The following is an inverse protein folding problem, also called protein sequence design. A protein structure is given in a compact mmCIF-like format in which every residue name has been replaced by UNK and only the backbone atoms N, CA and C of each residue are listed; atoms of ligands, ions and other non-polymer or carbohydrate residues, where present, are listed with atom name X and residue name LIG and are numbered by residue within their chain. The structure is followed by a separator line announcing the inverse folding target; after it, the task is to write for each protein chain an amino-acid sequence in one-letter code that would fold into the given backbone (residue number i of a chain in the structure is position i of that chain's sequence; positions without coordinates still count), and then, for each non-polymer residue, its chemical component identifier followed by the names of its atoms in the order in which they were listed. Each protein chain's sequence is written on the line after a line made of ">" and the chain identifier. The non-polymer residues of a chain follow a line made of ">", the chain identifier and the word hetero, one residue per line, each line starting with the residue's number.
data_IF_538503070619
#
_entry.id   IF_538503070619
#
_cell.length_a   1.000
_cell.length_b   1.000
_cell.length_c   1.000
_cell.angle_alpha   90.00
_cell.angle_beta   90.00
_cell.angle_gamma   90.00
#
_symmetry.space_group_name_H-M   'P 1'
#
loop_
_entity.id
_entity.type
_entity.pdbx_description
1 polymer ?
#
# COMPACT_ATOMS: atom_id res chain seq x y z
N UNK A 1 -19.59 8.07 -0.33
CA UNK A 1 -19.11 6.57 -0.10
C UNK A 1 -18.02 6.15 -0.30
N UNK A 2 -17.50 5.61 1.12
CA UNK A 2 -15.88 5.63 1.36
C UNK A 2 -15.49 4.31 1.22
N UNK A 3 -14.29 3.94 1.32
CA UNK A 3 -13.73 2.40 0.97
C UNK A 3 -12.70 2.58 0.51
N UNK A 4 -11.28 2.41 0.41
CA UNK A 4 -10.06 2.81 -0.55
C UNK A 4 -9.46 1.26 -1.01
N UNK A 5 -10.19 0.33 -0.48
CA UNK A 5 -9.40 -1.60 -0.06
C UNK A 5 -10.14 -1.89 -1.15
N UNK A 6 -10.19 -1.83 -2.53
CA UNK A 6 -11.65 -2.38 -3.38
C UNK A 6 -11.12 -3.55 -4.50
N UNK A 7 -11.51 -4.79 -4.55
CA UNK A 7 -11.05 -5.48 -5.72
C UNK A 7 -12.90 -5.66 -6.05
N UNK A 8 -12.58 -6.56 -7.52
CA UNK A 8 -13.79 -6.89 -7.97
C UNK A 8 -13.63 -7.39 -9.21
N UNK A 9 -14.96 -7.41 -9.95
CA UNK A 9 -15.10 -7.50 -11.37
C UNK A 9 -15.58 -6.33 -12.09
N UNK A 10 -14.75 -6.35 -13.02
CA UNK A 10 -15.29 -5.18 -14.38
C UNK A 10 -16.71 -5.87 -15.05
N UNK A 11 -17.67 -4.67 -14.66
CA UNK A 11 -18.77 -5.09 -15.55
C UNK A 11 -19.23 -4.21 -16.86
N UNK A 12 -18.52 -3.11 -16.98
CA UNK A 12 -18.45 -2.53 -18.43
C UNK A 12 -17.38 -1.66 -18.19
N UNK A 13 -17.02 -1.15 -19.37
CA UNK A 13 -15.75 -0.38 -19.86
C UNK A 13 -16.42 0.64 -20.83
N UNK A 14 -15.52 2.14 -20.17
CA UNK A 14 -15.69 3.22 -21.56
C UNK A 14 -15.20 2.44 -22.94
N UNK A 15 -15.92 3.30 -23.82
CA UNK A 15 -15.31 3.34 -24.96
C UNK A 15 -14.14 3.19 -26.00
N UNK A 16 -13.10 3.82 -25.15
CA UNK A 16 -11.45 4.17 -25.13
C UNK A 16 -10.55 3.37 -24.71
N UNK A 17 -11.46 2.57 -23.48
CA UNK A 17 -10.49 1.34 -22.62
C UNK A 17 -10.27 -0.22 -23.84
N UNK A 18 -9.19 -0.07 -24.01
CA UNK A 18 -8.40 -1.52 -24.34
C UNK A 18 -7.81 -2.19 -23.81
N UNK A 19 -7.51 -2.13 -22.64
CA UNK A 19 -6.53 -3.29 -21.81
C UNK A 19 -7.36 -4.00 -20.79
N UNK A 20 -8.66 -3.42 -20.86
CA UNK A 20 -10.04 -4.21 -19.73
C UNK A 20 -10.93 -4.69 -20.68
N UNK A 21 -11.92 -5.77 -20.18
CA UNK A 21 -13.23 -6.21 -20.57
C UNK A 21 -13.82 -6.61 -19.68
N UNK A 22 -15.44 -7.04 -20.27
CA UNK A 22 -16.25 -7.21 -18.87
C UNK A 22 -15.70 -8.70 -18.47
N UNK A 23 -15.84 -8.90 -16.76
CA UNK A 23 -15.67 -10.26 -16.59
C UNK A 23 -13.73 -10.45 -16.10
N UNK A 24 -13.15 -9.20 -16.37
CA UNK A 24 -11.43 -9.17 -15.90
C UNK A 24 -11.75 -9.41 -14.12
N UNK A 25 -10.71 -9.43 -13.65
CA UNK A 25 -10.62 -9.42 -11.76
C UNK A 25 -9.70 -8.35 -11.59
N UNK A 26 -10.09 -7.97 -11.16
CA UNK A 26 -9.35 -6.14 -10.74
C UNK A 26 -9.29 -5.65 -9.25
N UNK A 27 -8.14 -4.84 -8.70
CA UNK A 27 -8.13 -4.39 -7.87
C UNK A 27 -7.73 -3.08 -8.20
N UNK A 28 -8.43 -2.29 -7.40
CA UNK A 28 -8.81 -0.91 -7.84
C UNK A 28 -7.84 -0.01 -6.97
N UNK A 29 -6.77 0.82 -7.34
CA UNK A 29 -5.75 1.76 -6.86
C UNK A 29 -6.85 3.23 -6.34
N UNK A 30 -7.07 3.07 -5.11
CA UNK A 30 -7.71 4.31 -5.04
C UNK A 30 -7.04 5.73 -5.06
N UNK A 31 -6.23 5.79 -5.42
CA UNK A 31 -4.90 6.92 -5.79
C UNK A 31 -5.53 7.79 -7.47
N UNK A 32 -6.25 8.91 -7.10
CA UNK A 32 -6.50 9.67 -8.40
C UNK A 32 -5.28 10.54 -8.42
N UNK A 33 -5.61 10.82 -9.92
CA UNK A 33 -4.14 11.85 -10.09
C UNK A 33 -4.59 12.50 -11.62
N UNK A 34 -4.23 13.79 -11.82
CA UNK A 34 -5.35 14.59 -13.17
C UNK A 34 -4.40 14.02 -14.08
N UNK A 35 -3.19 12.70 -14.77
CA UNK A 35 -3.13 12.24 -15.43
C UNK A 35 -2.16 12.60 -16.67
N UNK A 36 -2.26 13.83 -16.62
CA UNK A 36 -1.53 15.34 -17.60
C UNK A 36 -0.47 16.12 -17.30
N UNK A 37 -0.27 16.09 -15.65
CA UNK A 37 0.36 17.18 -15.18
C UNK A 37 1.98 16.86 -15.59
N UNK A 38 3.44 17.47 -15.36
CA UNK A 38 4.21 17.60 -15.17
C UNK A 38 4.68 16.26 -14.01
N UNK A 39 4.18 15.79 -13.06
CA UNK A 39 4.37 14.91 -12.14
C UNK A 39 3.62 13.81 -12.45
N UNK A 40 2.73 13.86 -13.18
CA UNK A 40 1.92 12.53 -13.14
C UNK A 40 3.07 11.60 -15.06
N UNK A 41 2.69 12.83 -15.75
CA UNK A 41 3.55 12.58 -17.08
C UNK A 41 5.41 11.74 -16.57
N UNK A 42 5.47 12.16 -15.31
CA UNK A 42 6.90 12.33 -14.47
C UNK A 42 7.05 10.53 -13.79
N UNK A 43 5.85 10.03 -14.01
CA UNK A 43 5.53 8.94 -12.77
C UNK A 43 5.80 8.60 -11.70
N UNK A 44 5.07 10.46 -11.15
CA UNK A 44 4.80 10.91 -9.33
C UNK A 44 3.35 11.34 -9.31
N UNK A 45 2.46 10.00 -9.77
CA UNK A 45 1.06 10.96 -9.51
C UNK A 45 1.05 11.16 -7.92
N UNK A 46 1.22 10.61 -6.97
CA UNK A 46 1.05 11.24 -5.71
C UNK A 46 1.74 12.68 -5.30
N UNK A 47 2.50 13.08 -6.39
CA UNK A 47 3.29 14.55 -6.27
C UNK A 47 2.28 15.28 -7.26
N UNK A 48 1.33 15.20 -7.58
CA UNK A 48 0.67 15.87 -8.75
C UNK A 48 -0.70 16.74 -7.47
N UNK A 49 -0.75 18.20 -8.29
CA UNK A 49 -1.68 19.11 -7.70
C UNK A 49 -3.30 18.32 -7.47
N UNK A 50 -3.68 17.91 -8.03
CA UNK A 50 -4.67 17.85 -8.15
C UNK A 50 -5.06 15.73 -7.28
N UNK A 51 -3.57 15.24 -6.96
CA UNK A 51 -3.93 14.17 -6.34
C UNK A 51 -5.23 13.86 -4.96
N UNK A 52 -5.86 13.10 -4.95
CA UNK A 52 -6.87 12.91 -3.89
C UNK A 52 -6.90 10.99 -3.84
N UNK A 53 -7.82 10.51 -2.85
CA UNK A 53 -8.04 9.36 -2.97
C UNK A 53 -9.68 9.33 -2.97
N UNK A 54 -9.90 8.61 -4.40
CA UNK A 54 -11.21 8.05 -4.35
C UNK A 54 -12.22 8.21 -3.32
N UNK A 55 -13.52 9.14 -3.69
CA UNK A 55 -14.31 8.85 -2.10
C UNK A 55 -14.32 9.20 -0.93
N UNK A 56 -13.46 9.79 -0.49
CA UNK A 56 -12.55 9.61 0.51
C UNK A 56 -11.95 11.07 0.73
N UNK A 57 -11.10 11.53 0.78
CA UNK A 57 -10.36 13.37 0.98
C UNK A 57 -9.25 13.58 -0.15
N UNK A 58 -9.06 15.29 -0.79
CA UNK A 58 -8.38 15.16 -1.60
C UNK A 58 -7.20 16.15 -0.64
N UNK A 59 -6.22 16.02 -1.47
CA UNK A 59 -4.78 16.96 -0.40
C UNK A 59 -4.54 18.02 -0.88
N UNK A 60 -5.30 18.81 -1.73
CA UNK A 60 -5.50 20.30 -2.27
C UNK A 60 -7.31 21.10 -2.69
N UNK A 61 -6.85 22.13 -3.04
CA UNK A 61 -8.24 23.15 -3.84
C UNK A 61 -8.38 22.40 -5.03
N UNK A 62 -6.90 22.19 -5.76
CA UNK A 62 -7.01 21.32 -6.98
C UNK A 62 -7.70 20.07 -7.31
N UNK A 63 -7.50 19.17 -5.98
CA UNK A 63 -8.28 17.80 -6.07
C UNK A 63 -10.11 17.82 -6.13
N UNK A 64 -10.40 18.92 -6.31
CA UNK A 64 -11.83 18.66 -6.15
C UNK A 64 -12.55 18.45 -7.80
N UNK A 65 -11.90 18.71 -8.46
CA UNK A 65 -12.48 18.64 -9.53
C UNK A 65 -12.02 16.67 -9.89
N UNK A 66 -10.82 16.49 -9.76
CA UNK A 66 -10.69 14.91 -9.84
C UNK A 66 -11.61 14.26 -9.15
N UNK A 67 -11.44 14.35 -7.78
CA UNK A 67 -12.80 13.78 -6.55
C UNK A 67 -14.36 14.29 -7.24
N UNK A 68 -14.77 15.14 -7.65
CA UNK A 68 -16.16 14.92 -8.03
C UNK A 68 -16.12 14.31 -9.30
N UNK A 69 -15.36 13.97 -10.32
CA UNK A 69 -15.60 12.63 -11.35
C UNK A 69 -15.52 11.05 -10.67
N UNK A 70 -14.70 11.34 -9.38
CA UNK A 70 -14.96 9.62 -8.65
C UNK A 70 -15.36 9.75 -7.28
N UNK A 71 -16.10 9.87 -6.85
CA UNK A 71 -16.64 10.55 -5.72
C UNK A 71 -17.13 9.27 -4.73
N UNK A 72 -17.16 7.81 -5.23
CA UNK A 72 -17.54 6.99 -4.93
C UNK A 72 -16.65 6.04 -5.17
N UNK A 73 -16.33 5.05 -3.77
CA UNK A 73 -15.22 4.06 -3.67
C UNK A 73 -15.96 3.24 -2.86
N UNK A 74 -15.04 1.99 -2.73
CA UNK A 74 -15.15 1.00 -2.80
C UNK A 74 -16.72 0.11 -1.99
N UNK A 75 -17.32 0.99 -1.19
CA UNK A 75 -18.49 0.77 -0.21
C UNK A 75 -19.37 0.66 -0.81
N UNK A 76 -19.00 0.09 -1.82
CA UNK A 76 -20.82 0.05 -2.51
C UNK A 76 -20.45 -1.16 -3.74
N UNK A 77 -21.84 -1.40 -3.94
CA UNK A 77 -22.18 -2.48 -5.39
C UNK A 77 -21.43 -2.50 -6.60
N UNK A 78 -21.41 -1.41 -6.97
CA UNK A 78 -20.45 -0.75 -8.16
C UNK A 78 -19.51 0.41 -7.66
N UNK A 79 -18.43 0.43 -8.32
CA UNK A 79 -17.32 1.72 -8.23
C UNK A 79 -17.03 2.07 -9.70
N UNK A 80 -16.84 3.74 -10.14
CA UNK A 80 -16.42 3.96 -11.65
C UNK A 80 -14.87 3.88 -11.03
N UNK A 81 -13.97 3.81 -11.92
CA UNK A 81 -12.34 4.14 -12.03
C UNK A 81 -11.55 4.47 -12.84
N UNK A 82 -10.61 5.52 -12.90
CA UNK A 82 -9.86 5.12 -14.17
C UNK A 82 -9.32 3.64 -14.88
N UNK A 83 -9.16 3.43 -15.68
CA UNK A 83 -8.22 2.13 -16.58
C UNK A 83 -6.86 2.38 -15.84
N UNK A 84 -6.67 3.47 -15.50
CA UNK A 84 -5.41 3.43 -15.39
C UNK A 84 -4.97 3.03 -13.93
N UNK A 85 -5.84 3.03 -12.92
CA UNK A 85 -6.33 2.92 -11.92
C UNK A 85 -6.59 1.40 -11.84
N UNK A 86 -6.69 0.31 -12.35
CA UNK A 86 -6.89 -0.92 -12.15
C UNK A 86 -5.78 -1.81 -12.24
N UNK A 87 -6.03 -2.67 -11.65
CA UNK A 87 -4.61 -3.54 -11.95
C UNK A 87 -5.09 -5.06 -11.27
N UNK A 88 -4.87 -5.83 -12.55
CA UNK A 88 -5.55 -7.25 -12.90
C UNK A 88 -4.91 -8.27 -12.12
N UNK A 89 -5.59 -8.99 -11.61
CA UNK A 89 -5.95 -10.34 -10.61
C UNK A 89 -5.65 -11.05 -10.85
N UNK A 90 -4.47 -12.12 -10.41
CA UNK A 90 -4.74 -13.64 -10.98
C UNK A 90 -6.27 -14.01 -10.47
N UNK A 91 -6.34 -14.99 -11.60
CA UNK A 91 -7.45 -16.32 -11.21
C UNK A 91 -7.42 -16.73 -9.78
N UNK A 92 -6.95 -16.90 -9.14
CA UNK A 92 -6.63 -17.96 -8.12
C UNK A 92 -6.37 -17.23 -7.07
N UNK A 93 -6.30 -15.86 -6.80
CA UNK A 93 -6.67 -14.96 -6.09
C UNK A 93 -7.41 -14.50 -5.16
N UNK A 94 -8.26 -14.60 -3.97
CA UNK A 94 -9.56 -14.16 -3.16
C UNK A 94 -9.33 -12.73 -3.58
N UNK A 95 -10.49 -12.11 -3.56
CA UNK A 95 -10.55 -10.72 -3.35
C UNK A 95 -10.35 -10.13 -2.01
N UNK A 96 -11.21 -10.86 -1.30
CA UNK A 96 -10.72 -10.52 0.04
C UNK A 96 -8.97 -10.53 0.20
N UNK A 97 -8.30 -11.26 0.13
CA UNK A 97 -6.83 -10.73 -0.24
C UNK A 97 -6.50 -10.19 -0.87
N UNK A 98 -7.24 -9.53 -2.16
CA UNK A 98 -6.72 -8.55 -3.34
C UNK A 98 -7.25 -7.57 -2.41
N UNK A 99 -7.87 -7.00 -1.85
CA UNK A 99 -8.12 -6.00 -0.84
C UNK A 99 -6.99 -5.64 -0.30
N UNK A 100 -6.21 -6.01 0.19
CA UNK A 100 -4.77 -5.82 1.04
C UNK A 100 -3.54 -5.40 0.08
N UNK A 101 -3.86 -5.58 -1.20
CA UNK A 101 -2.61 -4.98 -2.05
C UNK A 101 -2.25 -3.49 -1.82
N UNK A 102 -3.55 -2.58 -1.67
CA UNK A 102 -3.04 -0.87 -1.06
C UNK A 102 -2.28 -0.65 -0.10
N UNK A 103 -2.80 -1.34 1.05
CA UNK A 103 -1.19 -1.55 2.16
C UNK A 103 0.17 -2.44 1.59
N UNK A 104 -0.31 -3.25 1.30
CA UNK A 104 1.46 -4.09 0.22
C UNK A 104 2.28 -2.98 -0.36
N UNK A 105 1.24 -1.99 -1.69
CA UNK A 105 2.23 -1.54 -2.09
C UNK A 105 2.87 0.25 -1.53
N UNK A 106 2.22 0.35 -0.08
CA UNK A 106 2.29 1.77 0.71
C UNK A 106 3.80 0.76 1.03
N UNK A 107 3.95 0.23 1.81
CA UNK A 107 5.00 -1.01 2.45
C UNK A 107 6.13 -1.58 1.23
N UNK A 108 6.07 -1.57 0.32
CA UNK A 108 6.78 -2.00 -0.58
C UNK A 108 7.12 -0.71 -1.23
N UNK A 109 6.66 0.50 -1.36
CA UNK A 109 6.78 1.84 -1.86
C UNK A 109 8.02 2.83 -0.75
N UNK A 110 7.73 2.17 0.66
CA UNK A 110 8.74 2.60 1.69
C UNK A 110 9.89 1.89 1.50
N UNK A 111 10.34 0.56 1.33
CA UNK A 111 10.95 -0.63 1.08
C UNK A 111 12.60 0.03 -0.03
N UNK A 112 11.42 0.24 -1.33
CA UNK A 112 12.33 0.67 -2.26
C UNK A 112 12.90 2.18 -2.03
N UNK A 113 12.63 2.79 -1.40
CA UNK A 113 13.39 3.97 -1.09
C UNK A 113 14.76 3.80 0.25
N UNK A 114 14.52 2.93 0.80
CA UNK A 114 15.76 2.42 1.58
C UNK A 114 16.78 1.81 0.76
N UNK A 115 16.72 1.83 -0.62
CA UNK A 115 18.05 0.88 -1.33
C UNK A 115 19.10 0.24 -0.56
N UNK A 116 18.47 -0.86 0.14
CA UNK A 116 18.45 -2.11 0.48
C UNK A 116 19.56 -2.44 0.06
N UNK A 117 20.59 -3.09 0.31
CA UNK A 117 21.81 -3.45 -0.42
C UNK A 117 21.83 -4.87 0.64
N UNK A 118 22.85 -5.91 0.20
CA UNK A 118 23.30 -7.38 0.61
C UNK A 118 24.07 -6.66 2.07
N UNK A 119 23.83 -7.36 3.02
CA UNK A 119 24.38 -7.39 4.55
C UNK A 119 23.27 -6.68 5.54
N UNK A 120 23.02 -5.28 4.39
CA UNK A 120 21.94 -4.60 5.84
C UNK A 120 21.00 -5.08 6.09
N UNK A 121 20.55 -4.86 7.80
CA UNK A 121 19.82 -5.01 8.20
C UNK A 121 18.35 -4.22 8.03
N UNK A 122 17.42 -5.05 8.42
CA UNK A 122 15.89 -3.81 8.41
C UNK A 122 15.29 -4.06 9.59
N UNK A 123 14.88 -3.11 10.08
CA UNK A 123 14.13 -3.14 11.58
C UNK A 123 12.57 -2.46 11.19
N UNK A 124 11.51 -3.48 11.71
CA UNK A 124 10.57 -2.68 10.96
C UNK A 124 9.70 -2.94 12.52
N UNK A 125 9.27 -1.84 13.03
CA UNK A 125 8.17 -1.34 14.29
C UNK A 125 6.77 -1.42 13.80
N UNK A 126 6.33 -2.14 15.19
CA UNK A 126 4.76 -2.06 14.77
C UNK A 126 4.55 -3.43 13.48
N UNK A 127 5.07 -4.14 13.73
CA UNK A 127 5.47 -5.59 12.64
C UNK A 127 3.84 -6.15 12.97
N UNK A 128 3.28 -6.23 14.28
CA UNK A 128 1.96 -7.03 14.20
C UNK A 128 0.67 -6.06 13.21
N UNK A 129 1.33 -4.80 13.04
CA UNK A 129 -0.36 -4.46 12.31
C UNK A 129 -0.02 -4.50 11.03
N UNK A 130 -1.02 -4.13 9.78
CA UNK A 130 -1.71 -4.45 8.83
C UNK A 130 -0.37 -3.89 7.48
N UNK A 131 0.32 -2.37 7.66
CA UNK A 131 1.53 -2.04 6.88
C UNK A 131 2.68 -3.00 7.49
N UNK A 132 2.48 -3.41 9.20
CA UNK A 132 4.18 -4.11 9.19
C UNK A 132 4.31 -5.60 8.87
N UNK A 133 3.04 -6.21 8.79
CA UNK A 133 3.15 -7.40 8.45
C UNK A 133 3.22 -7.57 6.75
N UNK A 134 2.52 -6.94 6.01
CA UNK A 134 3.40 -6.04 4.16
C UNK A 134 4.86 -5.90 4.35
N UNK A 135 4.58 -5.09 5.28
CA UNK A 135 6.67 -4.65 4.76
C UNK A 135 7.12 -5.82 5.17
N UNK A 136 7.08 -6.71 6.26
CA UNK A 136 7.82 -8.03 6.20
C UNK A 136 7.88 -9.02 5.39
N UNK A 137 6.53 -9.44 5.06
CA UNK A 137 6.48 -10.14 3.29
C UNK A 137 7.17 -9.73 2.28
N UNK A 138 6.96 -8.23 1.85
CA UNK A 138 8.10 -7.82 1.05
C UNK A 138 9.14 -7.46 0.95
N UNK A 139 9.83 -7.61 2.53
CA UNK A 139 11.17 -7.18 2.55
C UNK A 139 11.69 -8.64 2.22
N UNK A 140 11.31 -9.70 2.65
CA UNK A 140 11.89 -11.41 2.69
C UNK A 140 11.25 -11.48 1.08
N UNK A 141 10.67 -11.12 0.48
CA UNK A 141 10.47 -11.30 -1.15
C UNK A 141 11.49 -9.97 -1.75
N UNK A 142 11.57 -9.46 -1.51
CA UNK A 142 12.74 -8.66 -2.32
C UNK A 142 14.39 -9.05 -1.75
N UNK A 143 14.21 -10.43 -0.86
CA UNK A 143 15.54 -10.95 -0.75
C UNK A 143 16.41 -10.32 0.19
N UNK A 144 15.96 -9.61 1.00
CA UNK A 144 16.57 -9.08 2.51
C UNK A 144 16.48 -9.95 3.65
N UNK A 145 17.63 -10.53 3.89
CA UNK A 145 18.68 -11.81 4.58
C UNK A 145 18.51 -11.22 6.16
N UNK A 146 18.58 -9.86 6.51
CA UNK A 146 18.34 -10.09 7.82
C UNK A 146 17.46 -8.97 8.42
N UNK A 147 16.28 -9.37 8.95
CA UNK A 147 14.66 -8.53 9.21
C UNK A 147 14.35 -8.64 10.80
N UNK A 148 14.30 -7.72 11.22
CA UNK A 148 14.31 -7.55 12.79
C UNK A 148 12.57 -7.15 12.85
N UNK A 149 11.37 -7.77 13.20
CA UNK A 149 10.42 -7.33 13.69
C UNK A 149 10.09 -7.25 15.16
N UNK A 150 9.37 -5.99 15.14
CA UNK A 150 8.78 -5.55 17.13
C UNK A 150 7.38 -5.09 16.63
N UNK A 151 6.65 -5.61 18.09
CA UNK A 151 5.75 -5.42 17.70
C UNK A 151 5.47 -5.66 19.50
N UNK A 152 4.30 -5.25 20.39
CA UNK A 152 3.46 -5.97 21.21
C UNK A 152 2.79 -6.92 21.47
N UNK A 153 2.30 -7.89 20.06
CA UNK A 153 1.68 -9.15 20.04
C UNK A 153 2.34 -9.84 19.34
N UNK A 154 3.14 -10.75 20.57
CA UNK A 154 4.22 -11.94 20.30
C UNK A 154 3.63 -13.14 19.34
N UNK A 155 2.19 -13.60 19.47
CA UNK A 155 1.87 -14.52 18.88
C UNK A 155 2.06 -13.98 17.05
N UNK A 156 1.46 -13.09 16.97
CA UNK A 156 1.96 -12.48 15.31
C UNK A 156 2.82 -12.25 15.27
N UNK A 157 4.50 -11.77 15.84
CA UNK A 157 5.58 -11.86 16.03
C UNK A 157 6.16 -13.33 15.43
N UNK A 158 5.37 -14.33 16.73
CA UNK A 158 6.06 -16.01 15.80
C UNK A 158 5.70 -16.15 14.71
N UNK A 159 4.56 -16.12 14.02
CA UNK A 159 3.91 -16.18 12.59
C UNK A 159 4.76 -15.47 12.10
N UNK A 160 5.05 -14.63 11.85
CA UNK A 160 5.97 -13.83 11.27
C UNK A 160 7.27 -13.96 11.04
N UNK A 161 8.04 -15.05 12.30
CA UNK A 161 9.46 -15.84 11.94
C UNK A 161 9.51 -16.94 11.30
N UNK A 162 8.37 -17.84 11.85
CA UNK A 162 7.85 -18.55 10.91
C UNK A 162 8.04 -18.40 9.79
N UNK A 163 7.63 -17.56 9.10
CA UNK A 163 7.38 -17.72 7.29
C UNK A 163 9.10 -17.67 6.74
N UNK A 164 9.96 -16.96 7.38
CA UNK A 164 11.20 -17.05 6.71
C UNK A 164 12.16 -17.29 8.60
N UNK A 165 12.42 -18.31 9.42
CA UNK A 165 12.91 -18.52 10.46
C UNK A 165 14.69 -18.33 10.13
N UNK A 166 14.76 -18.40 9.46
CA UNK A 166 16.98 -17.67 9.28
C UNK A 166 16.79 -16.62 8.72
N UNK A 167 15.81 -15.64 8.32
CA UNK A 167 15.48 -13.64 8.14
C UNK A 167 14.89 -12.99 8.83
N UNK A 168 14.54 -13.93 9.74
CA UNK A 168 13.20 -12.57 10.21
C UNK A 168 13.46 -13.56 12.11
N UNK A 169 14.04 -12.10 12.54
CA UNK A 169 14.25 -12.07 14.06
C UNK A 169 13.30 -11.57 14.77
N UNK A 170 12.73 -11.88 15.92
CA UNK A 170 11.37 -11.29 16.29
C UNK A 170 12.22 -9.99 17.99
N UNK A 171 11.77 -9.13 18.22
CA UNK A 171 12.01 -8.21 19.07
C UNK A 171 10.67 -8.05 20.40
N UNK A 172 10.55 -8.87 21.09
CA UNK A 172 9.20 -8.37 21.91
C UNK A 172 9.55 -7.28 23.33
N UNK A 173 8.94 -6.42 22.71
CA UNK A 173 9.19 -5.23 23.94
C UNK A 173 8.44 -5.37 25.47
N UNK A 174 9.79 -5.43 26.39
CA UNK A 174 9.91 -5.56 27.52
C UNK A 174 8.34 -5.16 28.42
N UNK A 175 7.72 -6.17 28.81
CA UNK A 175 6.09 -6.30 29.16
C UNK A 175 6.32 -5.18 30.66
N UNK A 176 7.66 -4.82 30.90
CA UNK A 176 7.30 -3.75 32.17
C UNK A 176 6.73 -2.36 31.63
N UNK A 177 5.64 -2.32 32.26
CA UNK A 177 4.84 -1.35 32.33
C UNK A 177 5.99 -0.07 33.43
N UNK A 178 6.71 0.33 31.97
CA UNK A 178 7.43 2.15 32.70
C UNK A 178 7.87 2.84 31.44
N UNK A 179 7.86 4.01 31.92
CA UNK A 179 8.09 6.00 31.19
C UNK A 179 9.43 5.49 30.36
N UNK A 180 10.30 4.64 30.31
CA UNK A 180 11.63 4.32 30.29
C UNK A 180 11.73 3.84 28.24
N UNK A 181 10.70 4.03 27.59
CA UNK A 181 10.80 3.68 26.24
C UNK A 181 11.62 4.47 25.01
N UNK A 182 11.78 6.19 25.80
CA UNK A 182 12.99 6.56 24.82
C UNK A 182 14.56 6.33 25.34
N UNK A 183 14.46 5.48 26.44
CA UNK A 183 16.11 5.92 26.51
C UNK A 183 16.66 4.05 26.01
N UNK A 184 16.05 3.28 25.45
CA UNK A 184 16.85 2.72 24.74
C UNK A 184 16.37 2.61 23.61
N UNK A 185 15.14 3.10 23.09
CA UNK A 185 14.80 3.59 21.33
C UNK A 185 15.96 4.61 20.86
N UNK A 186 17.14 5.25 21.96
CA UNK A 186 17.34 6.84 21.70
C UNK A 186 19.06 5.82 21.36
N UNK A 187 19.49 4.85 22.49
CA UNK A 187 20.48 4.05 22.51
C UNK A 187 20.52 3.32 21.05
N UNK A 188 19.41 2.52 20.62
CA UNK A 188 19.53 2.16 19.11
C UNK A 188 19.61 2.87 18.01
N UNK A 189 19.12 4.23 18.27
CA UNK A 189 19.49 5.41 17.32
C UNK A 189 20.75 5.85 17.10
N UNK A 190 21.49 5.89 18.67
CA UNK A 190 22.86 6.29 18.89
C UNK A 190 23.79 6.10 18.28
N UNK A 191 23.64 4.09 17.98
CA UNK A 191 24.91 3.52 17.30
C UNK A 191 24.72 3.67 15.71
N UNK A 192 25.07 4.29 15.01
CA UNK A 192 26.09 4.21 13.62
C UNK A 192 24.91 4.97 12.47
N UNK A 193 24.43 5.86 12.51
CA UNK A 193 24.08 6.26 10.93
C UNK A 193 23.71 8.09 10.92
N UNK A 194 23.95 8.59 11.80
CA UNK A 194 23.83 10.07 11.83
C UNK A 194 25.00 11.24 11.24
N UNK A 195 25.78 10.56 10.56
CA UNK A 195 26.62 11.55 9.46
C UNK A 195 27.09 11.48 7.90
N UNK A 196 25.65 10.43 7.13
CA UNK A 196 26.11 10.27 6.31
C UNK A 196 24.26 10.71 5.01
N UNK A 197 23.37 10.68 6.06
CA UNK A 197 22.45 11.76 5.17
C UNK A 197 22.60 13.43 4.47
N UNK A 198 23.85 14.25 4.21
CA UNK A 198 23.99 15.29 4.07
C UNK A 198 24.17 15.21 2.38
N UNK A 199 24.96 14.12 1.95
CA UNK A 199 25.12 14.17 0.89
C UNK A 199 24.93 13.19 -0.10
N UNK A 200 24.05 13.64 -1.46
CA UNK A 200 23.72 13.39 -2.95
C UNK A 200 22.57 13.40 -3.01
N UNK A 201 21.89 14.70 -3.24
CA UNK A 201 20.83 14.59 -4.55
C UNK A 201 21.74 14.80 -5.69
N UNK A 202 20.75 14.57 -6.67
CA UNK A 202 20.29 14.73 -8.21
C UNK A 202 20.65 13.39 -9.04
N UNK A 203 19.95 13.59 -10.33
CA UNK A 203 19.75 12.99 -11.72
C UNK A 203 18.79 12.14 -12.21
N UNK A 204 18.26 12.38 -12.79
CA UNK A 204 17.47 12.57 -14.07
C UNK A 204 17.96 11.20 -14.76
N UNK A 205 16.52 10.74 -15.65
CA UNK A 205 15.30 11.47 -16.63
C UNK A 205 15.06 9.74 -17.23
N UNK A 206 13.74 10.50 -17.87
CA UNK A 206 13.44 9.59 -19.09
C UNK A 206 12.48 8.24 -19.07
N UNK A 207 11.07 7.77 -19.68
CA UNK A 207 10.30 8.41 -20.60
C UNK A 207 8.94 7.77 -20.88
N UNK A 208 7.64 8.13 -21.48
CA UNK A 208 6.92 7.28 -22.00
C UNK A 208 5.53 6.51 -21.04
N UNK A 209 4.41 6.67 -21.63
CA UNK A 209 3.44 7.16 -22.27
C UNK A 209 1.72 7.31 -21.50
N UNK A 210 1.05 7.75 -22.11
CA UNK A 210 -0.19 8.61 -21.97
C UNK A 210 -1.31 7.27 -22.17
N UNK A 211 -2.29 7.18 -21.36
CA UNK A 211 -3.58 6.70 -21.45
C UNK A 211 -4.55 6.70 -20.21
N UNK A 212 -5.72 7.66 -20.23
CA UNK A 212 -7.15 7.98 -19.65
C UNK A 212 -8.34 7.60 -19.70
N UNK A 213 -8.85 6.74 -19.94
CA UNK A 213 -9.99 6.18 -19.37
C UNK A 213 -10.69 5.42 -18.54
N UNK A 214 -12.10 5.67 -18.06
CA UNK A 214 -12.54 4.37 -17.07
C UNK A 214 -13.03 3.15 -17.39
N UNK A 215 -13.55 2.86 -15.86
CA UNK A 215 -13.82 1.09 -16.37
C UNK A 215 -14.79 1.06 -15.01
N UNK A 216 -15.61 0.16 -15.01
CA UNK A 216 -16.63 0.23 -13.88
C UNK A 216 -16.40 -0.88 -13.09
N UNK A 217 -16.04 -1.17 -12.02
CA UNK A 217 -15.66 -2.64 -11.21
C UNK A 217 -17.07 -3.08 -9.74
N UNK A 218 -17.49 -4.10 -10.71
CA UNK A 218 -18.13 -4.33 -9.22
C UNK A 218 -17.45 -4.99 -8.05
N UNK A 219 -17.21 -4.08 -6.67
CA UNK A 219 -16.50 -4.48 -5.81
C UNK A 219 -16.99 -6.24 -5.15
N UNK A 220 -16.63 -6.64 -4.65
CA UNK A 220 -17.00 -8.37 -3.70
C UNK A 220 -17.29 -7.51 -2.71
N UNK A 221 -18.74 -7.34 -1.75
CA UNK A 221 -18.92 -7.44 -0.45
C UNK A 221 -18.73 -7.84 -0.01
N UNK A 222 -18.14 -7.29 1.41
CA UNK A 222 -17.82 -8.25 2.56
C UNK A 222 -18.52 -8.79 3.59
N UNK A 223 -20.05 -7.92 3.48
CA UNK A 223 -21.37 -8.26 3.86
C UNK A 223 -21.61 -9.79 3.69
N UNK A 224 -21.04 -11.35 4.13
CA UNK A 224 -21.79 -12.13 5.10
C UNK A 224 -20.67 -12.54 6.21
N UNK A 225 -20.94 -12.36 6.72
CA UNK A 225 -20.33 -12.59 8.04
C UNK A 225 -21.57 -12.66 9.35
N UNK A 226 -22.19 -13.98 9.91
CA UNK A 226 -23.34 -14.38 10.55
C UNK A 226 -22.85 -13.04 12.09
N UNK A 227 -24.07 -12.45 12.33
CA UNK A 227 -24.07 -11.59 13.70
C UNK A 227 -24.13 -12.42 14.28
N UNK A 228 -23.36 -12.91 15.31
CA UNK A 228 -23.49 -13.89 16.87
C UNK A 228 -24.44 -13.17 17.59
N UNK A 229 -25.65 -13.05 17.69
CA UNK A 229 -26.27 -12.41 18.73
C UNK A 229 -25.91 -12.95 20.35
N UNK A 230 -25.42 -12.09 20.67
CA UNK A 230 -25.08 -12.23 22.35
C UNK A 230 -26.97 -11.44 23.28
N UNK A 231 -27.46 -12.08 23.59
CA UNK A 231 -28.56 -11.91 24.73
C UNK A 231 -28.20 -11.09 26.02
#
# INVERSE_FOLDING_TARGET
>A
MFGLDAAGTVVSVGRSVKDFKEGDRVYVNPGLSCGSCKQCLAGLPTRCASYTFMGYFGFSPSSKEVFREYRHAGDAQYLRAPARNLITLADDLPFEVATRLGYLGTAYSALKKLELTPGKSLLILGASGTLGIGATLAAVAMGVTDVIVAARDGAVLERLRQLAAKRIRTLAPCRSRIPICTQAFVKCLRLELMPLLIRLARGLLRTYSDRSTPVHVHPASVHRLPMVHHG
#
